data_IF_160366153792
#
_entry.id   IF_160366153792
#
_cell.length_a   1.000
_cell.length_b   1.000
_cell.length_c   1.000
_cell.angle_alpha   90.00
_cell.angle_beta   90.00
_cell.angle_gamma   90.00
#
_symmetry.space_group_name_H-M   'P 1'
#
loop_
_entity.id
_entity.type
_entity.pdbx_description
1 polymer ?
#
# COMPACT_ATOMS: atom_id res chain seq x y z
N UNK A 1 14.54 4.68 5.92
CA UNK A 1 14.44 3.74 5.92
C UNK A 1 14.25 3.89 4.32
N UNK A 2 14.59 2.33 3.94
CA UNK A 2 14.38 2.24 2.36
C UNK A 2 13.16 1.71 1.92
N UNK A 3 12.16 1.96 1.62
CA UNK A 3 11.05 0.94 0.89
C UNK A 3 10.96 0.44 -0.17
N UNK A 4 10.98 -0.72 -0.37
CA UNK A 4 11.02 -1.57 -1.63
C UNK A 4 10.43 -1.17 -2.92
N UNK A 5 10.35 -1.16 -3.99
CA UNK A 5 9.21 -1.23 -5.16
C UNK A 5 8.09 -2.09 -5.20
N UNK A 6 7.97 -3.18 -4.92
CA UNK A 6 7.46 -4.29 -4.76
C UNK A 6 5.96 -4.16 -3.87
N UNK A 7 5.18 -4.29 -4.38
CA UNK A 7 4.02 -4.02 -2.91
C UNK A 7 3.65 -5.10 -2.62
N UNK A 8 4.10 -6.41 -2.22
CA UNK A 8 3.88 -7.46 -1.54
C UNK A 8 4.69 -7.04 -0.11
N UNK A 9 5.82 -6.78 -0.46
CA UNK A 9 6.74 -6.11 0.92
C UNK A 9 6.70 -5.04 1.44
N UNK A 10 5.54 -3.86 0.82
CA UNK A 10 5.65 -3.25 1.65
C UNK A 10 4.17 -3.20 2.10
N UNK A 11 3.21 -3.90 1.82
CA UNK A 11 1.75 -4.85 2.49
C UNK A 11 2.59 -5.51 3.87
N UNK A 12 3.63 -5.85 3.50
CA UNK A 12 4.48 -6.98 5.05
C UNK A 12 4.86 -5.93 5.80
N UNK A 13 5.70 -4.74 5.23
CA UNK A 13 5.59 -4.04 6.27
C UNK A 13 4.54 -2.64 6.59
N UNK A 14 3.94 -2.47 6.27
CA UNK A 14 2.25 -1.90 6.76
C UNK A 14 1.89 -2.55 7.92
N UNK A 15 1.75 -4.20 7.68
CA UNK A 15 1.37 -4.87 9.07
C UNK A 15 2.20 -5.36 9.88
N UNK A 16 3.59 -5.07 9.96
CA UNK A 16 4.19 -5.39 10.99
C UNK A 16 4.49 -3.66 11.96
N UNK A 17 4.14 -2.71 10.95
CA UNK A 17 4.01 -1.61 11.73
C UNK A 17 2.69 -0.94 12.40
N UNK A 18 1.53 -0.79 11.43
CA UNK A 18 0.22 -0.70 11.42
C UNK A 18 -0.89 -1.92 12.57
N UNK A 19 -0.64 -2.09 14.02
CA UNK A 19 -1.12 -3.15 14.22
C UNK A 19 -2.61 -3.19 14.28
N UNK A 20 -3.28 -1.83 13.97
CA UNK A 20 -5.03 -2.10 14.32
C UNK A 20 -5.11 -1.15 13.33
N UNK A 21 -4.68 -1.93 11.94
CA UNK A 21 -5.45 -1.16 10.42
C UNK A 21 -6.94 -1.47 10.75
N UNK A 22 -7.01 -0.29 10.21
CA UNK A 22 -8.85 0.22 10.15
C UNK A 22 -9.85 -0.40 9.20
N UNK A 23 -10.46 -1.30 9.48
CA UNK A 23 -11.12 -2.10 8.67
C UNK A 23 -11.70 -2.00 7.15
N UNK A 24 -12.04 -0.52 7.00
CA UNK A 24 -11.43 0.11 5.75
C UNK A 24 -10.59 0.11 4.89
N UNK A 25 -9.36 0.27 5.33
CA UNK A 25 -8.56 -0.15 4.48
C UNK A 25 -7.77 -2.06 4.62
N UNK A 26 -8.33 -2.76 5.28
CA UNK A 26 -7.52 -4.11 5.32
C UNK A 26 -8.18 -4.38 3.67
N UNK A 27 -9.08 -4.31 2.96
CA UNK A 27 -9.32 -5.25 1.91
C UNK A 27 -8.38 -5.25 1.14
N UNK A 28 -8.05 -3.72 0.71
CA UNK A 28 -6.63 -3.29 -0.06
C UNK A 28 -5.18 -3.60 0.32
N UNK A 29 -4.92 -3.32 1.83
CA UNK A 29 -4.18 -3.85 1.74
C UNK A 29 -3.45 -5.71 1.65
N UNK A 30 -4.86 -6.74 1.99
CA UNK A 30 -4.76 -7.71 1.43
C UNK A 30 -4.54 -8.02 -0.20
N UNK A 31 -5.31 -7.01 -0.63
CA UNK A 31 -4.78 -7.26 -2.26
C UNK A 31 -3.50 -6.75 -2.63
N UNK A 32 -2.68 -5.73 -1.79
CA UNK A 32 -1.51 -5.78 -1.67
C UNK A 32 -0.75 -6.88 -1.73
N UNK A 33 -0.82 -7.70 -0.64
CA UNK A 33 -0.02 -8.70 -0.26
C UNK A 33 -0.04 -9.35 -1.44
N UNK A 34 -0.64 -9.68 -2.26
CA UNK A 34 -0.38 -10.52 -3.86
C UNK A 34 -0.15 -9.45 -4.60
N UNK A 35 0.37 -8.54 -4.92
CA UNK A 35 0.71 -7.85 -6.02
C UNK A 35 2.49 -7.76 -5.88
N UNK A 36 2.95 -7.97 -7.21
CA UNK A 36 4.39 -7.15 -6.85
C UNK A 36 4.83 -6.06 -7.79
N UNK A 37 3.92 -5.21 -8.79
CA UNK A 37 4.18 -4.17 -9.33
C UNK A 37 3.22 -3.67 -9.28
N UNK A 38 3.37 -2.00 -9.39
CA UNK A 38 2.52 -1.30 -9.42
C UNK A 38 1.29 -1.24 -10.71
N UNK A 39 2.05 -1.90 -11.48
CA UNK A 39 1.14 -2.60 -12.97
C UNK A 39 0.73 -3.81 -13.17
N UNK A 40 1.15 -4.45 -11.71
CA UNK A 40 -0.05 -5.86 -11.66
C UNK A 40 -1.47 -5.43 -11.89
N UNK A 41 -2.64 -6.66 -12.03
CA UNK A 41 -4.07 -6.85 -11.45
C UNK A 41 -3.83 -7.65 -11.04
N UNK A 42 -5.49 -7.25 -10.12
CA UNK A 42 -6.14 -8.13 -8.91
C UNK A 42 -7.45 -8.78 -9.85
N UNK A 43 -7.96 -9.29 -10.34
CA UNK A 43 -9.41 -9.75 -11.29
C UNK A 43 -9.46 -8.75 -11.86
N UNK A 44 -10.20 -7.65 -12.04
CA UNK A 44 -10.37 -6.84 -12.81
C UNK A 44 -10.25 -5.23 -12.38
N UNK A 45 -9.13 -5.14 -11.13
CA UNK A 45 -9.04 -4.31 -10.57
C UNK A 45 -7.08 -3.91 -10.68
N UNK A 46 -6.59 -2.93 -11.52
CA UNK A 46 -5.49 -2.33 -11.41
C UNK A 46 -4.75 -2.11 -9.99
N UNK A 47 -3.87 -2.60 -9.44
CA UNK A 47 -2.61 -2.27 -8.58
C UNK A 47 -2.52 -0.98 -8.10
N UNK A 48 -2.84 -0.02 -9.09
CA UNK A 48 -2.80 1.50 -9.37
C UNK A 48 -4.15 1.87 -8.40
N UNK A 49 -5.42 1.43 -8.97
CA UNK A 49 -6.56 1.93 -8.05
C UNK A 49 -6.82 1.40 -6.80
N UNK A 50 -6.14 -0.05 -6.43
CA UNK A 50 -6.28 -0.06 -4.98
C UNK A 50 -5.04 0.14 -4.23
N UNK A 51 -3.35 0.78 -4.57
CA UNK A 51 -3.37 1.57 -4.19
C UNK A 51 -3.69 2.70 -3.99
N UNK A 52 -4.73 4.01 -4.43
CA UNK A 52 -4.97 4.52 -4.64
C UNK A 52 -6.07 4.49 -3.30
N UNK A 53 -6.33 3.76 -3.46
CA UNK A 53 -7.71 3.56 -2.56
C UNK A 53 -7.51 2.91 -1.12
N UNK A 54 -6.12 2.29 -1.04
CA UNK A 54 -5.72 2.24 0.46
C UNK A 54 -5.25 3.61 0.80
N UNK A 55 -4.20 3.99 -0.15
CA UNK A 55 -3.67 5.64 0.81
C UNK A 55 -5.35 6.57 1.28
N UNK A 56 -6.36 6.35 0.51
CA UNK A 56 -7.79 6.99 0.70
C UNK A 56 -7.87 6.56 2.16
N UNK A 57 -7.75 5.47 2.88
CA UNK A 57 -8.04 4.80 3.74
C UNK A 57 -7.03 5.03 4.67
N UNK A 58 -5.90 4.96 4.62
CA UNK A 58 -4.89 5.34 5.54
C UNK A 58 -4.49 6.20 6.06
N UNK A 59 -5.70 7.19 6.68
CA UNK A 59 -5.23 8.66 6.84
C UNK A 59 -4.99 8.67 8.43
N UNK A 60 -5.21 7.33 9.41
CA UNK A 60 -5.43 7.58 10.56
C UNK A 60 -4.08 6.71 10.94
N UNK A 61 -3.29 6.36 10.00
CA UNK A 61 -2.07 5.69 9.87
C UNK A 61 -0.94 6.72 10.14
N UNK A 62 -0.48 6.49 11.11
CA UNK A 62 0.72 8.21 11.48
C UNK A 62 1.77 7.50 12.19
N UNK A 63 3.04 8.29 11.78
CA UNK A 63 4.48 7.92 12.17
C UNK A 63 5.80 7.83 11.01
N UNK A 64 6.49 7.91 11.23
CA UNK A 64 7.84 7.72 10.44
C UNK A 64 7.59 6.55 9.47
N UNK A 65 7.24 5.59 9.79
CA UNK A 65 7.03 4.42 8.62
C UNK A 65 5.86 4.68 7.67
N UNK A 66 5.00 4.88 8.36
CA UNK A 66 3.34 5.56 7.59
C UNK A 66 4.03 6.77 6.77
N UNK A 67 4.36 7.91 7.01
CA UNK A 67 5.15 8.83 6.40
C UNK A 67 5.95 8.23 4.55
N UNK A 68 7.10 7.35 5.38
CA UNK A 68 7.80 6.65 4.11
C UNK A 68 7.14 5.78 3.05
N UNK A 69 6.25 5.03 3.80
CA UNK A 69 5.37 3.88 2.84
C UNK A 69 4.27 5.15 1.95
N UNK A 70 3.77 5.94 2.84
CA UNK A 70 2.55 6.72 1.71
C UNK A 70 3.07 7.38 0.19
N UNK A 71 4.21 7.96 1.07
CA UNK A 71 5.31 8.66 -0.03
C UNK A 71 5.80 7.52 -1.47
N UNK A 72 6.79 6.34 -0.57
CA UNK A 72 6.94 5.70 -1.61
C UNK A 72 5.73 4.76 -2.67
N UNK A 73 4.44 4.81 -2.17
CA UNK A 73 2.92 4.39 -2.62
C UNK A 73 3.00 5.71 -3.77
N UNK A 74 2.72 6.59 -3.40
CA UNK A 74 2.59 7.92 -4.17
C UNK A 74 3.69 8.03 -5.74
N UNK A 75 4.69 7.75 -4.94
CA UNK A 75 5.73 8.00 -6.10
C UNK A 75 5.37 6.84 -6.96
N UNK A 76 4.89 5.94 -6.85
CA UNK A 76 5.12 4.27 -7.34
C UNK A 76 3.39 4.83 -8.64
N UNK A 77 2.41 5.48 -7.90
CA UNK A 77 1.68 5.95 -8.71
C UNK A 77 1.86 7.11 -9.96
N UNK A 78 2.78 8.05 -9.45
CA UNK A 78 3.18 9.04 -10.41
C UNK A 78 4.17 8.54 -11.34
N UNK A 79 5.20 7.49 -11.17
CA UNK A 79 5.80 6.86 -12.55
C UNK A 79 4.98 5.86 -13.14
N UNK A 80 5.19 5.86 -14.64
CA UNK A 80 5.04 4.66 -15.48
C UNK A 80 5.56 3.97 -15.38
#
# INVERSE_FOLDING_TARGET
MQIPNNLSEIAKLIREDWQDVIYTAKPYLAAMETLNSIDDHFFELSARSIVLIFLSHAQTWEGETANAVKQKLTALLQNP
#
